data_IF_129583973690
#
_entry.id   IF_129583973690
#
_cell.length_a   1.000
_cell.length_b   1.000
_cell.length_c   1.000
_cell.angle_alpha   90.00
_cell.angle_beta   90.00
_cell.angle_gamma   90.00
#
_symmetry.space_group_name_H-M   'P 1'
#
loop_
_entity.id
_entity.type
_entity.pdbx_description
1 polymer ?
#
# COMPACT_ATOMS: atom_id res chain seq x y z
N UNK A 1 -0.63 -24.24 3.93
CA UNK A 1 -1.03 -26.02 3.85
C UNK A 1 -1.34 -25.96 5.23
N UNK A 2 -0.73 -25.80 6.43
CA UNK A 2 -1.27 -25.73 7.64
C UNK A 2 -2.36 -24.97 8.15
N UNK A 3 -2.27 -23.69 7.32
CA UNK A 3 -3.05 -22.21 7.35
C UNK A 3 -4.81 -23.36 6.72
N UNK A 4 -4.68 -23.97 6.00
CA UNK A 4 -5.87 -24.19 5.20
C UNK A 4 -6.89 -24.63 5.57
N UNK A 5 -6.53 -25.72 6.95
CA UNK A 5 -6.98 -26.07 7.90
C UNK A 5 -7.96 -25.08 8.90
N UNK A 6 -7.68 -24.08 8.86
CA UNK A 6 -7.58 -23.21 10.60
C UNK A 6 -9.25 -22.13 9.96
N UNK A 7 -9.51 -22.46 8.69
CA UNK A 7 -11.26 -21.86 8.15
C UNK A 7 -10.77 -20.12 8.15
N UNK A 8 -9.73 -20.24 7.97
CA UNK A 8 -9.07 -18.73 7.29
C UNK A 8 -9.86 -17.84 6.19
N UNK A 9 -10.54 -17.02 5.93
CA UNK A 9 -11.05 -16.12 4.76
C UNK A 9 -9.83 -16.15 3.84
N UNK A 10 -8.65 -15.83 4.16
CA UNK A 10 -7.96 -15.22 3.30
C UNK A 10 -6.63 -15.24 3.80
N UNK A 11 -5.26 -15.17 2.62
CA UNK A 11 -3.81 -15.45 3.05
C UNK A 11 -3.45 -13.67 3.23
N UNK A 12 -2.82 -12.97 4.02
CA UNK A 12 -2.27 -11.89 3.52
C UNK A 12 -0.97 -11.86 3.34
N UNK A 13 -0.59 -11.64 2.24
CA UNK A 13 1.28 -11.18 2.20
C UNK A 13 1.47 -9.45 2.09
N UNK A 14 1.54 -9.35 3.46
CA UNK A 14 2.49 -7.48 3.19
C UNK A 14 3.79 -7.56 2.95
N UNK A 15 4.66 -7.19 2.02
CA UNK A 15 5.39 -7.00 1.32
C UNK A 15 6.28 -5.61 1.84
N UNK A 16 7.30 -5.49 2.54
CA UNK A 16 7.87 -3.21 2.63
C UNK A 16 9.40 -4.51 2.17
N UNK A 17 10.35 -2.95 2.37
CA UNK A 17 11.45 -2.99 2.11
C UNK A 17 12.07 -4.18 2.87
N UNK A 18 11.87 -4.50 4.00
CA UNK A 18 11.98 -5.44 5.25
C UNK A 18 12.37 -6.89 4.40
N UNK A 19 11.88 -7.33 3.99
CA UNK A 19 11.24 -8.71 3.02
C UNK A 19 12.52 -8.98 1.91
N UNK A 20 12.58 -7.25 1.36
CA UNK A 20 13.15 -7.01 -0.23
C UNK A 20 15.04 -6.96 0.31
N UNK A 21 14.99 -6.44 1.62
CA UNK A 21 16.38 -6.86 2.44
C UNK A 21 17.12 -7.93 2.71
N UNK A 22 16.40 -8.90 2.86
CA UNK A 22 16.19 -10.09 3.32
C UNK A 22 16.79 -10.85 2.31
N UNK A 23 16.09 -10.59 1.32
CA UNK A 23 16.18 -11.66 -0.10
C UNK A 23 17.35 -10.98 -1.50
N UNK A 24 17.54 -9.75 -1.27
CA UNK A 24 18.43 -9.32 -2.53
C UNK A 24 19.74 -8.70 -1.61
N UNK A 25 20.70 -8.90 -2.22
CA UNK A 25 22.03 -8.36 -2.16
C UNK A 25 21.90 -6.94 -1.78
N UNK A 26 23.04 -5.72 -1.33
CA UNK A 26 23.34 -4.34 -1.40
C UNK A 26 23.61 -3.91 -2.80
N UNK A 27 23.74 -4.35 -3.72
CA UNK A 27 23.78 -3.63 -4.93
C UNK A 27 22.44 -3.82 -5.81
N UNK A 28 21.40 -4.79 -5.65
CA UNK A 28 20.09 -5.23 -6.66
C UNK A 28 19.27 -4.25 -5.86
N UNK A 29 19.30 -3.84 -4.77
CA UNK A 29 18.69 -2.78 -4.04
C UNK A 29 18.89 -1.04 -4.60
N UNK A 30 19.72 -0.97 -5.19
CA UNK A 30 20.01 0.81 -5.89
C UNK A 30 19.66 0.43 -7.17
N UNK A 31 19.49 -0.68 -8.02
CA UNK A 31 18.95 -0.73 -9.45
C UNK A 31 17.30 -0.53 -9.20
N UNK A 32 17.20 -1.49 -8.22
CA UNK A 32 15.59 -1.73 -8.37
C UNK A 32 14.57 -0.08 -7.30
N UNK A 33 15.51 0.34 -6.63
CA UNK A 33 15.17 1.63 -6.41
C UNK A 33 14.39 2.46 -7.63
N UNK A 34 15.30 3.03 -8.61
CA UNK A 34 15.03 3.63 -9.52
C UNK A 34 13.58 3.28 -10.78
N UNK A 35 13.35 2.12 -10.59
CA UNK A 35 12.03 1.33 -11.36
C UNK A 35 10.92 1.04 -10.34
N UNK A 36 9.92 1.83 -10.73
CA UNK A 36 8.56 1.50 -10.00
C UNK A 36 8.34 -0.52 -10.65
N UNK A 37 7.77 0.04 -12.09
CA UNK A 37 8.03 -1.23 -12.64
C UNK A 37 8.46 -2.36 -11.99
N UNK A 38 9.72 -2.77 -11.79
CA UNK A 38 10.38 -3.27 -11.17
C UNK A 38 10.30 -3.86 -9.67
N UNK A 39 9.74 -2.99 -9.38
CA UNK A 39 9.10 -3.50 -7.56
C UNK A 39 7.61 -4.36 -7.84
N UNK A 40 6.82 -3.59 -8.66
CA UNK A 40 5.47 -4.33 -8.79
C UNK A 40 5.72 -6.06 -9.51
N UNK A 41 7.04 -6.22 -10.01
CA UNK A 41 7.09 -7.32 -10.92
C UNK A 41 7.51 -8.24 -9.71
N UNK A 42 8.04 -7.92 -8.68
CA UNK A 42 8.96 -8.49 -7.50
C UNK A 42 7.73 -9.21 -6.45
N UNK A 43 6.63 -8.42 -5.97
CA UNK A 43 5.74 -8.77 -5.60
C UNK A 43 5.05 -9.82 -6.12
N UNK A 44 4.95 -9.68 -7.35
CA UNK A 44 3.53 -10.71 -8.14
C UNK A 44 4.43 -11.97 -8.43
N UNK A 45 5.82 -12.00 -8.15
CA UNK A 45 6.80 -13.64 -8.25
C UNK A 45 6.59 -13.75 -7.02
N UNK A 46 6.84 -13.47 -5.61
CA UNK A 46 6.70 -13.75 -4.77
C UNK A 46 5.15 -14.64 -4.37
N UNK A 47 4.39 -13.85 -4.47
CA UNK A 47 2.89 -14.07 -4.96
C UNK A 47 2.93 -15.72 -5.53
N UNK A 48 3.29 -15.46 -6.98
CA UNK A 48 2.83 -16.93 -7.45
C UNK A 48 3.76 -18.22 -6.96
N UNK A 49 4.76 -17.62 -6.29
CA UNK A 49 5.54 -19.09 -5.14
C UNK A 49 4.63 -19.54 -4.46
N UNK A 50 3.80 -18.79 -3.56
CA UNK A 50 2.75 -19.05 -2.44
C UNK A 50 1.85 -19.38 -3.26
N UNK A 51 1.13 -19.42 -4.15
CA UNK A 51 -0.51 -19.40 -4.91
C UNK A 51 0.20 -20.85 -5.33
N UNK A 52 1.38 -21.13 -5.54
CA UNK A 52 2.05 -23.00 -5.75
C UNK A 52 1.60 -24.09 -4.30
N UNK A 53 1.81 -22.98 -3.67
CA UNK A 53 1.68 -23.78 -2.29
C UNK A 53 0.39 -23.83 -1.21
N UNK A 54 -0.56 -23.00 -1.94
CA UNK A 54 -1.79 -22.66 -1.38
C UNK A 54 -3.29 -22.20 -2.07
N UNK A 55 -4.05 -23.12 -1.84
CA UNK A 55 -5.31 -22.72 -2.40
C UNK A 55 -6.05 -21.47 -1.23
N UNK A 56 -5.88 -21.44 -0.26
CA UNK A 56 -6.78 -20.04 -0.25
C UNK A 56 -6.91 -18.75 -1.19
N UNK A 57 -7.96 -17.99 -0.61
CA UNK A 57 -7.57 -16.80 -1.39
C UNK A 57 -6.54 -15.88 -0.78
N UNK A 58 -6.01 -15.23 -2.12
CA UNK A 58 -4.63 -14.72 -1.91
C UNK A 58 -4.46 -13.31 -2.05
N UNK A 59 -4.75 -12.47 -0.43
CA UNK A 59 -4.16 -10.74 -0.76
C UNK A 59 -2.69 -10.52 -0.53
N UNK A 60 -2.49 -9.51 -1.46
CA UNK A 60 -1.19 -9.11 -1.50
C UNK A 60 -1.09 -7.93 -1.52
N UNK A 61 -0.30 -7.13 -0.07
CA UNK A 61 -0.17 -5.76 -0.08
C UNK A 61 0.65 -5.16 -0.17
N UNK A 62 0.94 -3.93 -1.01
CA UNK A 62 2.34 -3.40 -1.09
C UNK A 62 2.89 -3.16 -2.82
N UNK A 63 3.53 -2.09 -3.39
CA UNK A 63 3.86 -2.28 -4.85
C UNK A 63 3.12 -2.11 -5.55
N UNK A 64 1.98 -1.84 -5.59
CA UNK A 64 0.86 -1.31 -6.65
C UNK A 64 0.68 -0.25 -6.44
N UNK A 65 0.67 0.32 -7.46
CA UNK A 65 0.91 2.24 -8.10
C UNK A 65 0.05 2.30 -9.35
N UNK A 66 -0.16 1.13 -10.68
CA UNK A 66 -1.25 1.35 -11.63
C UNK A 66 -2.21 0.54 -11.54
N UNK A 67 -3.47 0.88 -12.39
CA UNK A 67 -4.61 0.14 -12.27
C UNK A 67 -4.25 -1.18 -13.41
N UNK A 68 -3.53 -0.86 -14.17
CA UNK A 68 -2.75 -2.27 -15.03
C UNK A 68 -1.97 -3.41 -14.34
N UNK A 69 -1.38 -2.92 -13.30
CA UNK A 69 -0.60 -3.91 -12.92
C UNK A 69 -1.44 -4.52 -12.04
N UNK A 70 -2.70 -4.01 -11.38
CA UNK A 70 -3.77 -4.60 -10.11
C UNK A 70 -4.37 -5.17 -10.88
N UNK A 71 -5.23 -5.22 -11.83
CA UNK A 71 -5.77 -5.93 -13.04
C UNK A 71 -5.18 -6.89 -13.51
N UNK A 72 -3.80 -6.94 -14.34
CA UNK A 72 -3.24 -8.00 -14.40
C UNK A 72 -2.63 -8.99 -13.09
N UNK A 73 -2.70 -8.73 -12.29
CA UNK A 73 -2.51 -9.72 -11.12
C UNK A 73 -3.81 -10.81 -10.64
N UNK A 74 -4.82 -9.92 -10.84
CA UNK A 74 -5.92 -10.62 -10.48
C UNK A 74 -6.55 -11.33 -11.82
N UNK A 75 -6.38 -10.41 -12.95
CA UNK A 75 -6.88 -11.89 -14.20
C UNK A 75 -6.04 -12.47 -14.17
N UNK A 76 -4.98 -12.52 -14.28
CA UNK A 76 -3.68 -13.53 -14.68
C UNK A 76 -3.63 -14.58 -13.13
N UNK A 77 -4.64 -14.37 -12.16
CA UNK A 77 -4.77 -15.27 -10.73
C UNK A 77 -3.59 -15.92 -9.93
N UNK A 78 -2.62 -14.55 -10.03
CA UNK A 78 -1.89 -15.01 -9.23
C UNK A 78 -2.41 -14.36 -7.83
N UNK A 79 -2.97 -13.32 -7.66
CA UNK A 79 -3.58 -13.00 -6.23
C UNK A 79 -5.28 -12.91 -6.57
N UNK A 80 -5.87 -12.89 -5.62
CA UNK A 80 -7.42 -12.71 -5.10
C UNK A 80 -7.70 -11.74 -5.21
N UNK A 81 -6.93 -10.89 -4.20
CA UNK A 81 -7.32 -9.63 -3.97
C UNK A 81 -5.82 -8.96 -4.29
N UNK A 82 -6.40 -7.48 -4.16
CA UNK A 82 -4.98 -6.33 -3.88
C UNK A 82 -4.88 -5.17 -2.73
N UNK A 83 -3.79 -5.20 -1.95
CA UNK A 83 -4.09 -4.78 -1.02
C UNK A 83 -3.11 -2.87 -1.47
N UNK A 84 -3.77 -1.89 -0.92
CA UNK A 84 -3.33 -0.62 -1.04
C UNK A 84 -2.96 0.65 0.14
N UNK A 85 -1.99 0.68 0.25
CA UNK A 85 -1.76 1.54 1.99
C UNK A 85 -1.72 3.02 1.34
N UNK A 86 -0.58 2.92 1.32
CA UNK A 86 0.23 4.39 1.04
C UNK A 86 -0.82 5.56 -0.05
N UNK A 87 -0.99 5.03 -1.34
CA UNK A 87 -1.64 5.74 -2.11
C UNK A 87 -3.38 6.45 -1.38
N UNK A 88 -3.24 5.51 -0.65
CA UNK A 88 -4.98 6.08 -0.06
C UNK A 88 -4.53 7.56 1.30
N UNK A 89 -3.13 7.50 2.44
CA UNK A 89 -2.86 8.03 2.46
C UNK A 89 -2.97 10.12 1.91
N UNK A 90 -3.12 9.90 0.63
CA UNK A 90 -3.04 11.07 -0.60
C UNK A 90 -4.28 11.24 -1.23
N UNK A 91 -4.78 10.22 -2.13
CA UNK A 91 -5.26 9.89 -2.72
C UNK A 91 -6.45 9.02 -2.28
N UNK A 92 -7.76 9.45 -1.47
CA UNK A 92 -8.55 9.01 -0.98
C UNK A 92 -9.78 8.23 -1.95
N UNK A 93 -9.98 9.20 -2.88
CA UNK A 93 -11.00 9.03 -3.98
C UNK A 93 -10.36 8.06 -4.94
N UNK A 94 -8.81 8.02 -5.63
CA UNK A 94 -8.09 7.15 -6.19
C UNK A 94 -9.16 5.98 -6.81
N UNK A 95 -9.53 5.17 -6.25
CA UNK A 95 -10.36 3.69 -6.37
C UNK A 95 -11.01 4.09 -7.28
N UNK A 96 -12.17 5.72 -6.95
CA UNK A 96 -13.32 5.76 -8.33
C UNK A 96 -12.76 6.05 -9.22
N UNK A 97 -11.43 7.05 -9.25
CA UNK A 97 -10.74 7.43 -10.22
C UNK A 97 -10.48 6.31 -11.32
N UNK A 98 -10.04 5.00 -10.88
CA UNK A 98 -9.34 3.95 -11.42
C UNK A 98 -10.94 3.26 -11.99
N UNK A 99 -11.95 3.47 -11.39
CA UNK A 99 -13.01 2.47 -11.74
C UNK A 99 -13.77 3.47 -12.41
N UNK A 100 -13.55 4.60 -12.97
CA UNK A 100 -13.88 5.48 -14.14
C UNK A 100 -12.96 5.97 -15.17
N UNK A 101 -12.08 5.30 -14.86
CA UNK A 101 -11.18 5.30 -16.04
C UNK A 101 -10.67 6.79 -15.96
N UNK A 102 -10.64 7.68 -15.53
CA UNK A 102 -10.17 9.11 -15.10
C UNK A 102 -8.88 9.10 -14.69
N UNK A 103 -8.10 8.16 -13.68
CA UNK A 103 -6.85 8.07 -13.60
C UNK A 103 -6.24 6.54 -13.66
N UNK A 104 -5.08 6.18 -14.09
CA UNK A 104 -4.77 4.65 -14.09
C UNK A 104 -3.62 4.48 -13.59
N UNK A 105 -3.11 5.82 -12.29
CA UNK A 105 -2.04 5.35 -11.85
C UNK A 105 -2.08 6.46 -11.23
N UNK A 106 -1.29 5.96 -9.73
CA UNK A 106 -1.19 7.28 -8.27
C UNK A 106 0.34 7.08 -8.00
N UNK A 107 0.91 8.16 -8.13
CA UNK A 107 2.50 8.14 -7.60
C UNK A 107 2.61 9.00 -6.57
N UNK A 108 3.43 8.64 -5.69
CA UNK A 108 3.55 9.20 -4.35
C UNK A 108 4.85 9.62 -4.29
N UNK A 109 4.82 11.32 -3.93
CA UNK A 109 6.45 11.92 -4.29
C UNK A 109 7.24 11.03 -3.00
N UNK A 110 8.57 10.87 -3.48
CA UNK A 110 9.74 10.22 -2.76
C UNK A 110 10.34 11.39 -2.52
N UNK A 111 9.63 11.17 -0.75
CA UNK A 111 10.21 12.75 0.45
C UNK A 111 11.45 11.84 1.13
N UNK A 112 12.67 12.00 0.32
CA UNK A 112 13.98 11.64 0.70
C UNK A 112 14.34 12.72 2.20
N UNK A 113 15.22 12.56 3.37
CA UNK A 113 16.22 13.03 4.02
C UNK A 113 17.54 12.50 3.79
N UNK A 114 18.45 12.49 3.65
CA UNK A 114 19.49 11.81 2.78
C UNK A 114 20.11 10.97 3.68
N UNK A 115 19.34 10.45 5.30
CA UNK A 115 19.91 9.06 5.53
C UNK A 115 18.57 8.49 6.14
N UNK A 116 19.14 7.31 4.84
CA UNK A 116 17.39 6.22 4.99
C UNK A 116 16.36 5.73 6.16
N UNK A 117 17.23 5.96 7.43
CA UNK A 117 16.79 4.96 8.44
C UNK A 117 15.75 6.73 9.39
N UNK A 118 16.71 7.74 9.26
CA UNK A 118 15.43 8.56 9.72
C UNK A 118 14.71 8.91 8.86
N UNK A 119 14.83 8.93 7.45
CA UNK A 119 13.92 9.00 6.29
C UNK A 119 12.24 7.88 6.57
N UNK A 120 12.84 6.74 6.75
CA UNK A 120 11.59 5.94 7.06
C UNK A 120 10.28 6.15 7.96
N UNK A 121 11.30 6.33 9.11
CA UNK A 121 10.76 7.22 10.41
C UNK A 121 9.65 8.16 10.56
N UNK A 122 10.51 9.18 9.90
CA UNK A 122 10.24 10.49 9.41
C UNK A 122 8.64 10.20 7.99
N UNK A 123 8.73 10.10 7.19
CA UNK A 123 7.94 9.07 6.23
C UNK A 123 6.99 8.41 6.66
N UNK A 124 6.80 7.89 7.63
CA UNK A 124 5.91 7.10 8.48
C UNK A 124 4.68 8.35 8.83
N UNK A 125 5.11 9.20 9.77
CA UNK A 125 5.02 10.57 10.68
C UNK A 125 4.40 11.68 9.29
N UNK A 126 4.68 11.61 8.29
CA UNK A 126 4.20 12.30 7.50
C UNK A 126 2.80 11.68 7.04
N UNK A 127 3.01 10.19 6.33
CA UNK A 127 1.70 10.01 6.31
C UNK A 127 0.72 9.69 7.14
N UNK A 128 0.84 9.54 8.42
CA UNK A 128 0.00 9.49 9.48
C UNK A 128 -0.44 11.11 9.86
N UNK A 129 0.19 11.97 9.67
CA UNK A 129 -0.54 13.21 9.48
C UNK A 129 -1.54 13.74 8.61
N UNK A 130 -1.10 13.38 7.25
CA UNK A 130 -2.22 13.02 6.53
C UNK A 130 -3.38 12.35 6.99
N UNK A 131 -3.14 11.01 7.24
CA UNK A 131 -4.16 10.49 8.00
C UNK A 131 -5.07 11.10 8.89
N UNK A 132 -4.56 12.12 9.89
CA UNK A 132 -5.30 12.84 10.85
C UNK A 132 -5.36 14.12 10.50
N UNK A 133 -5.44 14.62 9.09
CA UNK A 133 -5.98 15.55 8.36
C UNK A 133 -7.70 15.15 8.05
N UNK A 134 -7.30 13.76 7.25
CA UNK A 134 -8.87 13.04 7.16
C UNK A 134 -9.61 12.72 8.31
N UNK A 135 -8.97 12.19 9.14
CA UNK A 135 -9.94 12.14 10.55
C UNK A 135 -10.44 13.60 11.13
N UNK A 136 -10.35 14.75 10.72
CA UNK A 136 -10.68 15.82 10.77
C UNK A 136 -11.46 16.26 9.88
N UNK A 137 -11.67 15.72 9.06
CA UNK A 137 -12.51 16.05 7.55
C UNK A 137 -11.48 17.19 6.64
N UNK A 138 -10.41 16.89 6.91
CA UNK A 138 -9.57 17.98 5.78
C UNK A 138 -8.87 17.25 4.66
N UNK A 139 -8.84 17.54 4.11
CA UNK A 139 -7.99 17.22 2.44
C UNK A 139 -6.12 16.83 3.11
N UNK A 140 -6.47 15.63 2.69
CA UNK A 140 -4.85 15.37 2.54
C UNK A 140 -3.89 16.59 1.80
N UNK A 141 -2.66 16.68 2.19
CA UNK A 141 -2.01 17.89 1.73
C UNK A 141 -0.27 17.37 1.65
N UNK A 142 -0.81 17.00 0.51
CA UNK A 142 0.94 16.31 -0.72
C UNK A 142 1.74 17.18 -0.55
N UNK A 143 1.47 18.62 -0.18
CA UNK A 143 2.70 19.86 -0.13
C UNK A 143 3.37 20.23 1.66
N UNK A 144 2.50 19.14 2.28
CA UNK A 144 3.15 19.67 3.28
C UNK A 144 4.32 19.32 4.04
N UNK A 145 5.08 20.37 4.46
CA UNK A 145 6.39 20.22 5.12
C UNK A 145 6.90 19.74 5.93
N UNK A 146 8.16 18.62 6.41
CA UNK A 146 8.02 18.18 7.38
C UNK A 146 8.30 19.48 8.84
N UNK A 147 8.91 20.50 8.54
CA UNK A 147 9.00 21.60 9.28
C UNK A 147 7.85 21.83 10.56
N UNK A 148 6.71 21.52 9.94
CA UNK A 148 5.08 21.60 10.26
C UNK A 148 4.84 20.73 11.02
N UNK A 149 5.83 19.54 11.23
CA UNK A 149 4.71 18.00 12.07
C UNK A 149 5.64 18.37 13.22
N UNK A 150 6.22 19.40 14.24
CA UNK A 150 6.64 19.49 15.49
C UNK A 150 5.90 20.09 16.45
N UNK A 151 4.35 20.70 15.68
CA UNK A 151 3.65 21.46 16.23
C UNK A 151 2.52 21.16 16.99
N UNK A 152 1.86 19.61 16.55
CA UNK A 152 0.71 19.08 17.34
C UNK A 152 1.62 17.67 18.18
N UNK A 153 1.45 17.66 19.40
CA UNK A 153 1.98 17.08 20.20
C UNK A 153 1.69 15.42 19.96
N UNK A 154 2.44 14.91 20.98
CA UNK A 154 2.06 13.14 20.93
C UNK A 154 0.83 12.66 21.75
N UNK A 155 0.20 13.08 21.49
CA UNK A 155 -1.45 12.99 22.33
C UNK A 155 -2.53 13.27 21.56
N UNK A 156 -3.28 12.24 20.51
CA UNK A 156 -3.99 11.31 20.23
C UNK A 156 -4.16 9.84 19.45
N UNK A 157 -4.11 9.06 20.26
CA UNK A 157 -3.88 7.65 19.50
C UNK A 157 -5.61 7.54 19.30
N UNK A 158 -6.68 7.97 18.76
CA UNK A 158 -7.91 7.40 18.37
C UNK A 158 -8.65 7.90 17.45
N UNK A 159 -8.16 7.29 16.34
CA UNK A 159 -9.19 7.49 14.91
C UNK A 159 -10.09 6.77 14.88
N UNK A 160 -11.46 7.59 14.97
CA UNK A 160 -12.71 7.31 15.15
C UNK A 160 -13.29 7.42 13.58
N UNK A 161 -13.23 6.30 13.18
CA UNK A 161 -13.34 5.88 11.60
C UNK A 161 -14.60 5.72 10.83
N UNK A 162 -15.76 6.44 11.46
CA UNK A 162 -16.64 6.14 11.12
C UNK A 162 -17.51 6.77 9.83
N UNK A 163 -16.64 7.19 9.14
CA UNK A 163 -17.50 8.37 8.10
C UNK A 163 -17.28 7.51 6.25
N UNK A 164 -16.54 6.66 6.23
CA UNK A 164 -16.85 5.88 4.96
C UNK A 164 -17.51 5.09 4.43
N UNK A 165 -18.18 5.71 3.76
CA UNK A 165 -19.46 5.01 3.30
C UNK A 165 -18.98 4.05 2.77
N UNK A 166 -19.37 2.64 3.37
CA UNK A 166 -19.09 1.30 2.69
C UNK A 166 -19.94 1.24 1.24
N UNK A 167 -20.41 2.18 -0.13
CA UNK A 167 -21.10 1.36 -1.00
C UNK A 167 -20.51 0.97 -1.96
N UNK A 168 -19.28 0.91 -2.12
CA UNK A 168 -18.79 0.82 -3.45
C UNK A 168 -17.88 -0.45 -3.65
N UNK A 169 -17.77 -1.56 -2.71
CA UNK A 169 -16.70 -2.36 -1.97
C UNK A 169 -16.90 -3.49 -2.72
N UNK A 170 -17.47 -4.17 -4.13
CA UNK A 170 -17.55 -5.32 -4.48
C UNK A 170 -17.67 -5.81 -5.94
N UNK A 171 -16.97 -5.36 -6.38
CA UNK A 171 -16.91 -5.40 -8.23
C UNK A 171 -15.75 -6.47 -8.57
N UNK A 172 -14.44 -6.73 -7.53
CA UNK A 172 -13.16 -7.15 -8.24
C UNK A 172 -12.41 -7.91 -7.33
N UNK A 173 -13.08 -7.93 -5.95
CA UNK A 173 -11.85 -8.52 -5.06
C UNK A 173 -11.29 -7.72 -4.37
N UNK A 174 -10.76 -6.23 -4.52
CA UNK A 174 -9.86 -5.20 -3.95
C UNK A 174 -10.00 -4.66 -2.52
N UNK A 175 -9.11 -5.29 -1.54
CA UNK A 175 -9.93 -4.71 -0.43
C UNK A 175 -9.13 -3.58 -0.04
N UNK A 176 -9.55 -2.68 0.80
CA UNK A 176 -8.23 -1.47 0.65
C UNK A 176 -8.57 -1.55 2.23
N UNK A 177 -7.39 -1.40 2.66
CA UNK A 177 -6.94 -1.30 4.36
C UNK A 177 -6.32 -0.21 4.36
N UNK A 178 -6.95 0.93 4.94
CA UNK A 178 -6.08 2.05 6.17
C UNK A 178 -6.24 1.59 7.14
N UNK A 179 -4.48 1.54 7.01
CA UNK A 179 -3.83 1.24 8.92
C UNK A 179 -3.53 2.73 9.37
#
# INVERSE_FOLDING_TARGET
KMLEREKIDFLEISGGTYEFTAFFGPEDQKKMAKSTLEREAYFIEFANLIRKATSLPLLLTGGFRSKKAMEEAIDGGVVDLVGVARPFCLFPSFPLEFFEGTRDRVDIPVISMGIKFVSNGLENLWYQRQMQRMSRSLEPDPSLSYASLPSLGFSTYVCDFRSVSTAALIKWGVVFIVL
#
